data_IF_002886071128
#
_entry.id   IF_002886071128
#
_cell.length_a   1.000
_cell.length_b   1.000
_cell.length_c   1.000
_cell.angle_alpha   90.00
_cell.angle_beta   90.00
_cell.angle_gamma   90.00
#
_symmetry.space_group_name_H-M   'P 1'
#
loop_
_entity.id
_entity.type
_entity.pdbx_description
1 polymer ?
#
# COMPACT_ATOMS: atom_id res chain seq x y z
N UNK A 1 -10.98 -39.04 17.59
CA UNK A 1 -10.43 -39.08 16.80
C UNK A 1 -9.71 -37.49 15.98
N UNK A 2 -9.00 -37.25 15.96
CA UNK A 2 -8.52 -35.33 15.20
C UNK A 2 -9.05 -35.88 13.77
N UNK A 3 -9.28 -34.74 13.50
CA UNK A 3 -9.48 -34.15 12.20
C UNK A 3 -8.23 -34.31 11.50
N UNK A 4 -7.33 -34.16 12.30
CA UNK A 4 -5.75 -34.28 11.56
C UNK A 4 -5.42 -35.52 10.39
N UNK A 5 -6.16 -36.47 10.26
CA UNK A 5 -6.39 -37.60 9.35
C UNK A 5 -7.17 -37.11 7.71
N UNK A 6 -7.53 -35.79 7.73
CA UNK A 6 -8.30 -34.94 6.68
C UNK A 6 -7.82 -33.84 6.46
N UNK A 7 -6.67 -34.02 5.35
CA UNK A 7 -6.32 -32.25 4.78
C UNK A 7 -7.00 -31.43 4.48
N UNK A 8 -8.11 -31.18 5.48
CA UNK A 8 -8.56 -30.24 5.92
C UNK A 8 -8.14 -29.16 6.66
N UNK A 9 -6.78 -28.06 6.31
CA UNK A 9 -6.38 -27.77 6.72
C UNK A 9 -7.59 -26.50 6.50
N UNK A 10 -7.92 -25.74 7.92
CA UNK A 10 -8.86 -24.74 8.09
C UNK A 10 -8.93 -23.67 6.48
N UNK A 11 -10.23 -23.21 6.27
CA UNK A 11 -10.47 -22.46 5.44
C UNK A 11 -9.93 -20.84 6.02
N UNK A 12 -8.54 -20.66 5.95
CA UNK A 12 -7.53 -19.45 6.08
C UNK A 12 -7.26 -19.16 5.57
N UNK A 13 -7.56 -17.68 5.70
CA UNK A 13 -7.13 -16.73 4.01
C UNK A 13 -6.18 -15.68 4.32
N UNK A 14 -4.68 -15.65 4.20
CA UNK A 14 -3.73 -14.41 4.75
C UNK A 14 -4.23 -13.37 3.71
N UNK A 15 -4.31 -12.25 4.44
CA UNK A 15 -4.47 -10.65 4.10
C UNK A 15 -3.04 -10.29 3.90
N UNK A 16 -2.32 -10.40 2.90
CA UNK A 16 -0.76 -9.36 2.64
C UNK A 16 -1.25 -8.14 2.77
N UNK A 17 -0.31 -7.06 3.42
CA UNK A 17 -0.38 -5.54 3.48
C UNK A 17 0.74 -4.94 2.44
N UNK A 18 0.57 -4.84 1.13
CA UNK A 18 1.55 -4.29 0.52
C UNK A 18 1.70 -2.52 0.14
N UNK A 19 2.78 -2.04 1.04
CA UNK A 19 2.62 -0.60 0.89
C UNK A 19 3.01 -0.34 -0.35
N UNK A 20 2.60 0.97 -0.80
CA UNK A 20 2.87 1.96 -2.12
C UNK A 20 3.27 3.44 -1.92
N UNK A 21 3.94 4.11 -2.52
CA UNK A 21 4.17 5.70 -2.54
C UNK A 21 3.00 6.13 -2.59
N UNK A 22 2.56 6.63 -1.42
CA UNK A 22 1.44 7.44 -2.14
C UNK A 22 1.53 8.59 -3.11
N UNK A 23 0.59 9.63 -3.45
CA UNK A 23 0.78 10.44 -4.78
C UNK A 23 0.52 11.73 -3.64
N UNK A 24 0.27 11.73 -2.51
CA UNK A 24 0.05 13.26 -1.88
C UNK A 24 1.17 13.35 -0.63
N UNK A 25 2.39 12.56 -1.22
CA UNK A 25 3.35 12.90 -0.15
C UNK A 25 3.65 14.20 -0.86
N UNK A 26 4.83 15.23 -0.29
CA UNK A 26 4.78 16.54 -1.18
C UNK A 26 6.79 16.35 -1.05
N UNK A 27 7.26 15.26 -1.54
CA UNK A 27 8.79 15.11 -1.17
C UNK A 27 9.72 16.06 -2.01
N UNK A 28 10.66 16.71 -1.27
CA UNK A 28 12.01 17.55 -2.05
C UNK A 28 12.36 16.57 -2.99
N UNK A 29 12.54 17.32 -4.37
CA UNK A 29 13.39 16.50 -5.46
C UNK A 29 13.97 15.16 -5.69
N UNK A 30 15.19 15.79 -4.12
CA UNK A 30 15.90 14.83 -4.15
C UNK A 30 15.53 13.39 -3.27
N UNK A 31 14.44 13.61 -2.38
CA UNK A 31 14.14 12.32 -1.35
C UNK A 31 12.88 11.83 -2.52
N UNK A 32 12.34 12.39 -3.32
CA UNK A 32 11.34 11.78 -4.15
C UNK A 32 12.10 10.74 -5.24
N UNK A 33 13.55 11.02 -5.62
CA UNK A 33 14.24 10.28 -6.57
C UNK A 33 14.84 9.02 -5.96
N UNK A 34 14.90 8.60 -4.37
CA UNK A 34 15.45 8.06 -3.56
C UNK A 34 14.25 7.07 -3.36
N UNK A 35 13.50 7.55 -2.94
CA UNK A 35 11.80 6.97 -2.98
C UNK A 35 11.45 6.46 -4.43
N UNK A 36 11.55 6.27 -5.17
CA UNK A 36 11.56 6.05 -6.85
C UNK A 36 12.34 5.10 -6.99
N UNK A 37 13.65 4.83 -6.80
CA UNK A 37 14.82 3.96 -6.70
C UNK A 37 14.51 3.31 -5.64
N UNK A 38 13.99 3.22 -4.28
CA UNK A 38 13.55 2.35 -3.21
C UNK A 38 12.54 1.37 -3.64
N UNK A 39 11.38 2.15 -4.14
CA UNK A 39 10.33 1.31 -5.07
C UNK A 39 10.71 0.21 -5.71
N UNK A 40 11.26 0.94 -6.93
CA UNK A 40 11.67 0.12 -8.12
C UNK A 40 12.40 -1.27 -7.80
N UNK A 41 13.29 -0.68 -7.28
CA UNK A 41 14.05 -1.83 -6.01
C UNK A 41 13.11 -3.07 -5.50
N UNK A 42 12.30 -2.15 -5.16
CA UNK A 42 11.10 -3.14 -4.20
C UNK A 42 10.42 -4.18 -5.42
N UNK A 43 10.12 -3.30 -6.44
CA UNK A 43 9.01 -4.25 -7.14
C UNK A 43 10.22 -4.99 -7.94
N UNK A 44 11.26 -5.32 -8.12
CA UNK A 44 12.12 -6.25 -8.54
C UNK A 44 12.64 -7.55 -7.37
N UNK A 45 12.27 -6.85 -6.34
CA UNK A 45 12.43 -7.80 -5.30
C UNK A 45 11.49 -9.07 -5.15
N UNK A 46 11.97 -9.98 -4.43
CA UNK A 46 10.80 -11.04 -3.37
C UNK A 46 9.81 -10.24 -3.31
N UNK A 47 8.51 -10.94 -3.83
CA UNK A 47 7.17 -10.50 -3.28
C UNK A 47 7.02 -11.16 -1.70
N UNK A 48 6.43 -9.94 -1.00
CA UNK A 48 6.08 -9.81 0.53
C UNK A 48 5.60 -11.24 1.30
N UNK A 49 4.18 -12.06 0.31
CA UNK A 49 3.29 -13.38 -0.18
C UNK A 49 5.05 -14.52 0.13
N UNK A 50 5.31 -14.31 -1.41
CA UNK A 50 6.50 -15.48 -1.44
C UNK A 50 7.93 -15.31 0.09
N UNK A 51 8.13 -14.46 0.28
CA UNK A 51 8.88 -13.96 0.95
C UNK A 51 8.46 -14.84 2.72
N UNK A 52 6.86 -14.60 2.49
CA UNK A 52 6.87 -15.50 3.94
C UNK A 52 6.84 -17.07 3.99
N UNK A 53 6.82 -17.82 2.71
CA UNK A 53 6.46 -19.01 1.95
C UNK A 53 5.36 -19.35 1.96
N UNK A 54 4.22 -18.44 1.97
CA UNK A 54 2.51 -18.75 1.61
C UNK A 54 2.04 -19.52 0.38
N UNK A 55 1.64 -19.90 0.33
CA UNK A 55 0.59 -20.44 -0.52
C UNK A 55 -0.32 -20.16 -1.44
N UNK A 56 -0.17 -19.54 -2.83
CA UNK A 56 -0.65 -18.55 -3.55
C UNK A 56 -2.35 -18.30 -3.51
N UNK A 57 -2.26 -19.80 -3.03
CA UNK A 57 -4.30 -19.82 -3.23
C UNK A 57 -4.44 -19.57 -1.80
N UNK A 58 -3.98 -19.17 -0.71
CA UNK A 58 -4.83 -18.92 0.58
C UNK A 58 -4.17 -17.52 1.27
N UNK A 59 -3.92 -17.01 -0.51
CA UNK A 59 -3.14 -15.72 0.43
C UNK A 59 -4.33 -14.59 -0.84
N UNK A 60 -4.29 -13.18 -0.20
CA UNK A 60 -5.12 -11.96 -0.46
C UNK A 60 -4.14 -10.96 -0.64
N UNK A 61 -3.46 -10.31 -1.59
CA UNK A 61 -3.02 -9.22 -1.47
C UNK A 61 -3.68 -7.86 -1.51
N UNK A 62 -3.07 -7.00 -0.34
CA UNK A 62 -4.17 -5.19 -0.49
C UNK A 62 -3.11 -4.43 -0.19
N UNK A 63 -3.15 -3.66 -0.96
CA UNK A 63 -2.38 -2.56 -1.73
C UNK A 63 -2.77 -1.24 -0.28
N UNK A 64 -1.51 -0.52 0.59
CA UNK A 64 -2.34 0.94 1.21
C UNK A 64 -1.00 1.66 1.04
N UNK A 65 -1.77 3.00 1.15
CA UNK A 65 -0.75 4.09 0.76
C UNK A 65 0.19 4.34 1.74
N UNK A 66 1.48 4.73 1.44
CA UNK A 66 2.47 5.01 2.28
C UNK A 66 2.83 6.49 2.79
N UNK A 67 2.76 7.09 3.31
CA UNK A 67 2.66 8.68 3.52
C UNK A 67 3.59 8.61 4.83
N UNK A 68 4.69 9.33 4.10
CA UNK A 68 5.60 9.78 4.81
C UNK A 68 5.53 11.64 5.18
N UNK A 69 5.24 12.26 4.02
CA UNK A 69 5.66 13.70 4.56
C UNK A 69 4.04 13.77 3.74
N UNK A 70 3.21 14.47 4.25
CA UNK A 70 1.55 15.04 4.05
C UNK A 70 1.73 16.36 2.91
N UNK A 71 1.46 16.94 2.54
CA UNK A 71 0.79 18.02 1.79
C UNK A 71 0.73 19.01 2.53
N UNK A 72 1.38 20.25 2.69
CA UNK A 72 0.63 21.00 3.27
C UNK A 72 -0.82 21.95 3.50
N UNK A 73 -1.28 21.79 4.58
CA UNK A 73 -3.29 22.39 4.92
C UNK A 73 -3.34 23.38 4.08
N UNK A 74 -3.68 23.40 2.86
CA UNK A 74 -4.15 24.69 2.15
C UNK A 74 -5.45 25.43 2.62
N UNK A 75 -4.93 26.53 3.18
CA UNK A 75 -6.15 27.15 3.79
C UNK A 75 -7.14 27.24 2.52
N UNK A 76 -8.15 27.01 2.14
CA UNK A 76 -9.04 27.46 1.03
C UNK A 76 -10.32 27.95 2.26
N UNK A 77 -10.15 29.35 0.96
CA UNK A 77 -11.60 30.20 1.33
C UNK A 77 -12.59 29.92 0.61
N UNK A 78 -13.52 29.76 1.04
CA UNK A 78 -14.88 30.14 0.17
C UNK A 78 -15.07 31.28 -0.76
N UNK A 79 -15.09 31.52 -1.77
CA UNK A 79 -15.76 32.30 -2.72
C UNK A 79 -17.05 32.37 -3.40
N UNK A 80 -17.85 33.08 -2.86
CA UNK A 80 -18.92 33.24 -3.80
C UNK A 80 -18.69 34.44 -4.57
N UNK A 81 -19.15 33.81 -5.87
CA UNK A 81 -19.28 34.41 -7.16
C UNK A 81 -20.56 35.29 -7.38
N UNK A 82 -20.84 36.22 -6.90
CA UNK A 82 -21.83 36.55 -6.86
C UNK A 82 -22.14 36.99 -8.39
N UNK A 83 -23.37 36.60 -9.18
CA UNK A 83 -23.66 36.47 -10.13
C UNK A 83 -24.35 37.97 -10.70
N UNK A 84 -24.62 38.75 -9.75
CA UNK A 84 -25.45 40.04 -9.74
C UNK A 84 -24.77 41.10 -9.85
N UNK A 85 -24.03 41.87 -10.67
CA UNK A 85 -23.35 43.28 -11.14
C UNK A 85 -23.10 43.35 -12.07
#
# INVERSE_FOLDING_TARGET
>A
ESQQRNNVAGDFKFIVLEKFLSQDNELPFFERVIMKLYFWLKEISLSEEKGFGLEQSMVKVEKFPLIIMPVSNLKLKRVYIDEDI
#
